data_IF_444833113251
#
_entry.id   IF_444833113251
#
_cell.length_a   1.000
_cell.length_b   1.000
_cell.length_c   1.000
_cell.angle_alpha   90.00
_cell.angle_beta   90.00
_cell.angle_gamma   90.00
#
_symmetry.space_group_name_H-M   'P 1'
#
loop_
_entity.id
_entity.type
_entity.pdbx_description
1 polymer ?
#
# COMPACT_ATOMS: atom_id res chain seq x y z
N UNK A 1 18.45 -10.36 23.70
CA UNK A 1 19.21 -9.40 24.60
C UNK A 1 19.62 -10.38 26.19
N UNK A 2 20.33 -10.68 26.50
CA UNK A 2 20.20 -10.91 28.38
C UNK A 2 20.00 -9.82 28.71
N UNK A 3 18.71 -9.86 30.29
CA UNK A 3 18.20 -8.57 31.21
C UNK A 3 16.95 -7.67 30.43
N UNK A 4 16.55 -8.09 29.11
CA UNK A 4 15.98 -7.26 28.15
C UNK A 4 14.43 -7.17 28.95
N UNK A 5 14.20 -8.48 29.33
CA UNK A 5 12.55 -8.35 30.17
C UNK A 5 12.43 -7.62 31.19
N UNK A 6 13.67 -7.72 31.72
CA UNK A 6 13.23 -6.84 33.73
C UNK A 6 13.63 -5.63 32.74
N UNK A 7 13.72 -4.92 31.82
CA UNK A 7 13.78 -3.51 31.45
C UNK A 7 11.65 -2.88 30.85
N UNK A 8 10.79 -4.33 30.61
CA UNK A 8 9.86 -3.95 29.99
C UNK A 8 8.75 -3.45 30.99
N UNK A 9 8.64 -2.19 30.99
CA UNK A 9 7.39 -1.44 31.50
C UNK A 9 5.87 -2.01 31.21
N UNK A 10 5.64 -2.00 29.97
CA UNK A 10 4.66 -2.74 29.50
C UNK A 10 4.73 -3.08 27.76
N UNK A 11 3.74 -3.86 27.47
CA UNK A 11 3.53 -4.34 26.14
C UNK A 11 2.11 -4.47 25.42
N UNK A 12 1.92 -3.96 24.61
CA UNK A 12 0.74 -4.21 23.43
C UNK A 12 1.00 -5.31 22.72
N UNK A 13 0.17 -6.37 22.15
CA UNK A 13 -0.02 -7.10 21.75
C UNK A 13 -0.91 -7.32 20.05
N UNK A 14 -0.73 -6.64 19.33
CA UNK A 14 -1.91 -7.00 17.62
C UNK A 14 -0.98 -8.29 16.93
N UNK A 15 -2.30 -9.25 17.14
CA UNK A 15 -1.98 -10.51 16.44
C UNK A 15 -2.67 -10.04 14.83
N UNK A 16 -2.60 -11.07 14.05
CA UNK A 16 -3.25 -11.03 12.91
C UNK A 16 -4.29 -10.54 12.49
N UNK A 17 -5.60 -11.18 13.60
CA UNK A 17 -6.80 -10.86 13.51
C UNK A 17 -6.77 -9.63 13.71
N UNK A 18 -6.35 -9.22 14.80
CA UNK A 18 -6.37 -7.87 15.82
C UNK A 18 -6.36 -7.10 14.67
N UNK A 19 -5.50 -7.14 13.74
CA UNK A 19 -4.69 -6.25 13.00
C UNK A 19 -6.11 -5.68 11.67
N UNK A 20 -6.43 -7.23 11.36
CA UNK A 20 -7.51 -7.07 10.79
C UNK A 20 -8.84 -6.40 11.10
N UNK A 21 -8.96 -6.53 12.57
CA UNK A 21 -9.77 -6.05 13.05
C UNK A 21 -10.12 -4.23 13.25
N UNK A 22 -8.77 -4.14 13.14
CA UNK A 22 -8.21 -2.58 13.75
C UNK A 22 -8.26 -2.10 11.93
N UNK A 23 -8.07 -2.54 10.96
CA UNK A 23 -8.61 -2.50 9.55
C UNK A 23 -8.87 -3.59 8.92
N UNK A 24 -10.28 -3.01 8.21
CA UNK A 24 -10.43 -4.29 7.66
C UNK A 24 -10.22 -4.10 6.14
N UNK A 25 -9.17 -4.02 5.84
CA UNK A 25 -8.46 -3.86 5.06
C UNK A 25 -7.14 -4.86 4.90
N UNK A 26 -6.78 -5.00 6.10
CA UNK A 26 -5.71 -5.95 6.11
C UNK A 26 -6.08 -7.16 6.29
N UNK A 27 -7.19 -7.89 5.63
CA UNK A 27 -7.27 -9.13 5.76
C UNK A 27 -6.32 -10.23 6.07
N UNK A 28 -6.43 -11.33 6.67
CA UNK A 28 -5.87 -11.64 7.83
C UNK A 28 -4.00 -11.27 8.22
N UNK A 29 -4.28 -10.27 8.59
CA UNK A 29 -3.08 -9.49 9.20
C UNK A 29 -1.94 -8.83 7.85
N UNK A 30 -2.45 -9.02 7.05
CA UNK A 30 -1.28 -8.48 5.53
C UNK A 30 -1.61 -6.93 5.30
N UNK A 31 -0.54 -6.39 5.80
CA UNK A 31 -0.11 -4.98 5.15
C UNK A 31 -0.16 -4.49 4.37
N UNK A 32 -0.24 -5.32 2.64
CA UNK A 32 -0.53 -4.72 1.98
C UNK A 32 -1.96 -5.39 1.32
N UNK A 33 -3.05 -5.57 2.04
CA UNK A 33 -4.07 -5.46 1.59
C UNK A 33 -4.43 -7.09 0.73
N UNK A 34 -3.23 -8.25 1.15
CA UNK A 34 -3.45 -9.04 0.84
C UNK A 34 -2.50 -9.68 -0.44
N UNK A 35 -2.57 -10.68 -1.54
CA UNK A 35 -1.77 -10.87 -1.92
C UNK A 35 -0.95 -10.10 -3.13
N UNK A 36 0.81 -9.82 -2.57
CA UNK A 36 1.32 -9.44 -3.22
C UNK A 36 2.32 -9.97 -4.79
N UNK A 37 1.50 -10.58 -5.57
CA UNK A 37 2.20 -10.89 -6.39
C UNK A 37 1.97 -10.12 -7.76
N UNK A 38 3.71 -10.15 -9.19
CA UNK A 38 3.21 -9.27 -9.95
C UNK A 38 2.19 -9.09 -10.58
N UNK A 39 1.25 -10.21 -10.68
CA UNK A 39 -0.17 -9.64 -11.88
C UNK A 39 -0.72 -8.87 -10.89
N UNK A 40 -1.34 -9.18 -9.64
CA UNK A 40 -1.86 -7.89 -8.70
C UNK A 40 -1.24 -6.76 -8.54
N UNK A 41 0.26 -6.61 -8.37
CA UNK A 41 1.05 -5.46 -8.37
C UNK A 41 0.90 -4.46 -9.87
N UNK A 42 0.73 -5.08 -11.00
CA UNK A 42 0.25 -4.42 -12.46
C UNK A 42 -1.55 -4.37 -12.70
N UNK A 43 -1.66 -4.85 -11.90
CA UNK A 43 -3.47 -4.73 -12.31
C UNK A 43 -4.41 -4.19 -11.49
N UNK A 44 -3.98 -4.00 -10.27
CA UNK A 44 -4.94 -3.63 -9.15
C UNK A 44 -4.98 -1.94 -9.17
N UNK A 45 -5.95 -1.62 -9.04
CA UNK A 45 -7.24 -2.42 -9.13
C UNK A 45 -8.54 -2.66 -10.58
N UNK A 46 -7.53 -1.99 -11.54
CA UNK A 46 -7.90 -2.12 -13.12
C UNK A 46 -6.52 -2.30 -13.52
N UNK A 47 -6.39 -3.24 -14.41
CA UNK A 47 -5.18 -3.30 -15.34
C UNK A 47 -5.38 -2.16 -16.55
N UNK A 48 -4.19 -1.11 -16.48
CA UNK A 48 -3.99 -0.12 -17.09
C UNK A 48 -2.65 -0.09 -17.74
N UNK A 49 -1.97 0.99 -18.94
CA UNK A 49 -0.75 1.08 -19.24
C UNK A 49 -0.17 2.05 -18.46
N UNK A 50 -0.56 2.81 -17.24
CA UNK A 50 0.04 3.57 -16.79
C UNK A 50 -0.78 3.09 -15.17
N UNK A 51 -0.25 2.53 -14.27
CA UNK A 51 -0.94 1.74 -13.22
C UNK A 51 -1.23 2.78 -11.96
N UNK A 52 -0.96 3.77 -12.38
CA UNK A 52 -1.34 4.72 -11.44
C UNK A 52 -2.85 5.47 -11.55
N UNK A 53 -3.26 5.49 -12.85
CA UNK A 53 -4.48 5.80 -13.32
C UNK A 53 -6.01 5.12 -12.95
N UNK A 54 -6.61 6.06 -12.81
CA UNK A 54 -8.49 4.58 -12.15
C UNK A 54 -9.27 5.18 -13.91
N UNK A 55 -9.63 4.22 -13.73
CA UNK A 55 -11.31 4.33 -15.22
C UNK A 55 -11.79 6.10 -15.43
N UNK A 56 -12.17 6.52 -13.62
CA UNK A 56 -12.46 7.95 -14.30
C UNK A 56 -11.26 8.90 -14.39
N UNK A 57 -11.58 10.11 -15.57
CA UNK A 57 -10.20 10.71 -15.83
C UNK A 57 -9.92 11.92 -14.70
N UNK A 58 -9.18 12.06 -14.43
CA UNK A 58 -8.23 13.13 -12.76
C UNK A 58 -8.80 12.40 -11.19
N UNK A 59 -8.78 11.11 -11.66
CA UNK A 59 -8.48 10.54 -10.59
C UNK A 59 -7.06 9.43 -10.40
N UNK A 60 -6.32 9.42 -9.60
CA UNK A 60 -4.77 8.78 -9.47
C UNK A 60 -4.73 7.88 -8.34
N UNK A 61 -4.17 6.74 -8.05
CA UNK A 61 -3.73 6.42 -7.01
C UNK A 61 -2.34 6.09 -6.37
N UNK A 62 -2.55 6.11 -5.15
CA UNK A 62 -1.00 6.19 -5.21
C UNK A 62 -1.08 5.05 -3.41
N UNK A 63 -0.29 4.47 -3.26
CA UNK A 63 0.01 3.78 -1.90
C UNK A 63 0.63 2.48 -1.89
N UNK A 64 1.01 1.44 -0.82
CA UNK A 64 1.70 0.16 -1.23
C UNK A 64 0.75 -0.70 -2.22
N UNK A 65 -0.40 -0.58 -2.09
CA UNK A 65 -0.78 -0.92 -3.28
C UNK A 65 -0.63 -1.18 -4.70
N UNK A 66 -0.03 0.01 -4.75
CA UNK A 66 0.76 0.73 -6.27
C UNK A 66 2.24 0.07 -6.37
N UNK A 67 2.92 -0.52 -7.97
CA UNK A 67 4.21 -0.60 -8.24
C UNK A 67 4.98 0.78 -7.20
N UNK A 68 5.95 0.00 -6.91
CA UNK A 68 6.61 -0.92 -6.80
C UNK A 68 5.96 -1.96 -5.28
N UNK A 69 5.03 -1.69 -4.67
CA UNK A 69 4.16 -2.65 -3.67
C UNK A 69 4.79 -1.57 -2.42
N UNK A 70 4.33 -2.67 -1.35
CA UNK A 70 4.24 -2.13 0.24
C UNK A 70 6.56 -1.66 0.69
N UNK A 71 6.54 -0.54 1.39
CA UNK A 71 7.89 0.17 2.03
C UNK A 71 7.63 1.31 2.23
N UNK A 72 8.93 2.10 2.95
CA UNK A 72 8.85 3.28 2.86
C UNK A 72 9.98 3.90 2.11
N UNK A 73 9.53 3.58 0.77
CA UNK A 73 10.54 4.45 -0.27
C UNK A 73 9.41 5.78 -0.89
N UNK A 74 7.95 6.34 -0.76
CA UNK A 74 7.33 6.94 -1.26
C UNK A 74 7.08 7.02 -2.90
N UNK A 75 7.31 5.92 -3.20
CA UNK A 75 7.48 5.61 -4.87
C UNK A 75 6.19 6.06 -5.49
N UNK A 76 5.29 5.02 -4.83
CA UNK A 76 3.96 5.04 -5.50
C UNK A 76 3.24 6.33 -5.51
N UNK A 77 3.57 7.47 -4.25
CA UNK A 77 3.23 9.28 -4.17
C UNK A 77 4.03 9.65 -5.31
N UNK A 78 5.33 8.90 -5.82
CA UNK A 78 5.67 9.79 -7.06
C UNK A 78 5.27 9.49 -8.06
N UNK A 79 5.33 8.82 -8.65
CA UNK A 79 4.22 8.10 -9.75
C UNK A 79 3.15 8.39 -10.06
N UNK A 80 2.26 8.33 -8.81
CA UNK A 80 0.99 9.10 -9.31
C UNK A 80 0.89 10.22 -9.44
N UNK A 81 1.93 11.50 -8.65
CA UNK A 81 1.60 12.67 -9.07
C UNK A 81 2.70 12.67 -10.48
N UNK A 82 3.61 12.54 -11.11
CA UNK A 82 3.75 12.21 -12.21
C UNK A 82 2.60 12.09 -13.56
N UNK A 83 2.20 10.72 -12.79
CA UNK A 83 0.82 10.48 -14.07
C UNK A 83 -0.30 11.50 -14.02
N UNK A 84 -0.46 12.22 -12.87
CA UNK A 84 -1.31 13.39 -12.59
C UNK A 84 -0.96 14.93 -13.85
N UNK A 85 0.77 15.09 -13.42
CA UNK A 85 1.24 15.77 -14.44
C UNK A 85 0.97 15.37 -15.42
N UNK A 86 1.12 14.33 -16.50
CA UNK A 86 1.39 13.84 -17.43
C UNK A 86 -0.30 14.36 -18.26
N UNK A 87 -1.48 14.07 -17.49
CA UNK A 87 -2.67 13.82 -17.70
C UNK A 87 -3.37 15.52 -18.09
N UNK A 88 -2.57 16.09 -17.14
CA UNK A 88 -2.72 17.95 -17.24
C UNK A 88 -2.03 18.54 -18.48
N UNK A 89 -1.13 17.64 -18.91
CA UNK A 89 -0.30 18.32 -20.64
C UNK A 89 -0.85 17.80 -21.69
N UNK A 90 -2.23 16.58 -21.91
CA UNK A 90 -2.55 16.28 -22.66
C UNK A 90 -3.98 16.53 -22.78
N UNK A 91 -4.28 17.48 -22.11
CA UNK A 91 -5.40 18.46 -21.68
C UNK A 91 -5.42 20.05 -22.92
#
# INVERSE_FOLDING_TARGET
>A
APGFRDLVLQRHIMAPADFERYNENYIGGDINGGVQDAWQLFTRPVARLVPYTTPLPGIFICSSSTPPGGGVHCMGGYWAARAALHSLADT
#
